data_IF_130139517638
#
_entry.id   IF_130139517638
#
_cell.length_a   1.000
_cell.length_b   1.000
_cell.length_c   1.000
_cell.angle_alpha   90.00
_cell.angle_beta   90.00
_cell.angle_gamma   90.00
#
_symmetry.space_group_name_H-M   'P 1'
#
loop_
_entity.id
_entity.type
_entity.pdbx_description
1 polymer ?
#
# COMPACT_ATOMS: atom_id res chain seq x y z
N UNK A 1 16.52 15.33 3.41
CA UNK A 1 15.27 15.23 2.87
C UNK A 1 14.61 13.95 3.37
N UNK A 2 14.06 13.54 3.98
CA UNK A 2 13.51 12.31 4.08
C UNK A 2 12.23 11.69 2.55
N UNK A 3 12.71 10.73 1.78
CA UNK A 3 11.55 10.71 0.61
C UNK A 3 10.65 10.33 0.93
N UNK A 4 9.63 11.40 -0.16
CA UNK A 4 8.03 10.96 0.21
C UNK A 4 7.60 10.73 -1.41
N UNK A 5 7.44 8.96 -1.43
CA UNK A 5 6.40 8.73 -2.88
C UNK A 5 5.51 9.46 -3.84
N UNK A 6 6.28 9.93 -4.96
CA UNK A 6 5.16 11.19 -5.19
C UNK A 6 3.56 10.78 -5.71
N UNK A 7 3.63 9.36 -6.32
CA UNK A 7 2.34 8.94 -6.56
C UNK A 7 1.18 8.26 -5.12
N UNK A 8 1.80 7.80 -4.50
CA UNK A 8 1.10 6.68 -3.21
C UNK A 8 1.39 7.93 -2.13
N UNK A 9 2.21 9.11 -2.00
CA UNK A 9 2.14 10.32 -0.94
C UNK A 9 2.43 9.26 0.71
N UNK A 10 3.55 8.43 0.22
CA UNK A 10 3.93 7.69 1.65
C UNK A 10 5.21 8.12 1.63
N UNK A 11 6.01 8.33 3.29
CA UNK A 11 7.25 8.59 3.58
C UNK A 11 7.73 7.09 3.57
N UNK A 12 9.15 7.17 3.36
CA UNK A 12 10.52 6.33 3.68
C UNK A 12 9.92 5.56 5.19
N UNK A 13 10.07 4.31 4.76
CA UNK A 13 9.36 3.50 6.21
C UNK A 13 8.13 3.25 6.52
N UNK A 14 7.40 4.56 5.85
CA UNK A 14 5.87 4.32 6.53
C UNK A 14 4.81 2.98 6.17
N UNK A 15 5.67 1.73 5.59
CA UNK A 15 4.88 1.00 5.21
C UNK A 15 5.67 -0.26 5.68
N UNK A 16 5.09 -1.92 5.86
CA UNK A 16 5.57 -3.37 6.00
C UNK A 16 6.40 -3.37 5.10
N UNK A 17 7.03 -4.20 5.39
CA UNK A 17 8.15 -4.99 4.64
C UNK A 17 7.29 -5.83 3.62
N UNK A 18 6.41 -6.44 4.38
CA UNK A 18 5.68 -6.99 2.95
C UNK A 18 4.68 -6.88 2.42
N UNK A 19 4.28 -6.70 1.18
CA UNK A 19 2.91 -5.88 0.53
C UNK A 19 2.24 -6.63 -0.55
N UNK A 20 0.44 -6.94 0.18
CA UNK A 20 -0.37 -7.30 -0.74
C UNK A 20 -0.51 -5.89 -1.78
N UNK A 21 -0.62 -6.33 -3.09
CA UNK A 21 -0.57 -5.45 -3.77
C UNK A 21 -2.34 -5.81 -4.51
N UNK A 22 -3.06 -4.73 -4.83
CA UNK A 22 -4.32 -5.37 -5.91
C UNK A 22 -4.45 -4.12 -6.72
N UNK A 23 -5.69 -4.74 -7.58
CA UNK A 23 -5.90 -3.37 -8.45
C UNK A 23 -6.74 -2.54 -8.39
N UNK A 24 -7.39 -2.67 -7.54
CA UNK A 24 -8.95 -2.37 -7.63
C UNK A 24 -8.45 -1.25 -6.15
N UNK A 25 -8.78 -0.02 -5.97
CA UNK A 25 -8.41 0.97 -4.52
C UNK A 25 -9.99 -0.16 -3.60
N UNK A 26 -10.58 -0.31 -4.02
CA UNK A 26 -11.88 -0.87 -3.31
C UNK A 26 -11.68 -2.48 -2.53
N UNK A 27 -10.92 -2.82 -3.25
CA UNK A 27 -10.23 -4.24 -2.99
C UNK A 27 -9.09 -4.05 -1.61
N UNK A 28 -8.42 -3.35 -1.45
CA UNK A 28 -7.34 -3.00 -0.94
C UNK A 28 -8.26 -2.30 0.43
N UNK A 29 -8.93 -1.40 0.20
CA UNK A 29 -10.12 -1.48 1.41
C UNK A 29 -10.65 -2.57 2.17
N UNK A 30 -11.48 -3.71 1.27
CA UNK A 30 -12.32 -4.45 1.37
C UNK A 30 -11.29 -5.43 2.34
N UNK A 31 -10.31 -5.93 2.00
CA UNK A 31 -8.95 -6.50 2.72
C UNK A 31 -9.04 -6.09 3.81
N UNK A 32 -8.41 -4.85 4.39
CA UNK A 32 -7.98 -3.96 5.04
C UNK A 32 -8.75 -4.20 6.32
N UNK A 33 -10.06 -3.80 5.84
CA UNK A 33 -11.21 -3.09 7.09
C UNK A 33 -12.22 -4.57 7.25
N UNK A 34 -12.19 -5.81 6.46
CA UNK A 34 -13.35 -6.65 6.77
C UNK A 34 -12.70 -8.09 6.93
N UNK A 35 -11.43 -7.97 6.89
CA UNK A 35 -10.31 -9.58 7.00
C UNK A 35 -9.23 -9.41 7.58
N UNK A 36 -9.10 -8.01 8.48
CA UNK A 36 -7.61 -7.99 8.79
C UNK A 36 -8.42 -7.39 10.63
N UNK A 37 -7.29 -7.44 11.29
CA UNK A 37 -7.79 -7.85 12.91
C UNK A 37 -7.58 -6.16 13.13
N UNK A 38 -6.58 -5.57 12.87
CA UNK A 38 -6.18 -4.14 12.73
C UNK A 38 -5.65 -3.68 11.38
N UNK A 39 -6.70 -2.05 11.11
CA UNK A 39 -6.00 -1.41 10.31
C UNK A 39 -5.67 0.10 10.34
N UNK A 40 -4.88 0.56 9.55
CA UNK A 40 -3.78 2.25 9.34
C UNK A 40 -4.29 2.40 7.58
N UNK A 41 -5.65 3.27 7.53
CA UNK A 41 -4.97 3.87 6.12
C UNK A 41 -3.59 4.77 6.15
N UNK A 42 -3.09 4.61 5.49
CA UNK A 42 -2.02 5.75 5.31
C UNK A 42 -1.86 6.77 4.17
N UNK A 43 -2.49 6.38 3.05
CA UNK A 43 -3.11 7.77 2.02
C UNK A 43 -4.09 6.83 1.02
N UNK A 44 -4.68 7.94 0.35
CA UNK A 44 -5.37 7.81 -0.63
C UNK A 44 -4.90 8.94 -1.86
N UNK A 45 -4.59 8.73 -2.68
CA UNK A 45 -4.18 9.27 -3.88
C UNK A 45 -4.14 8.92 -5.25
N UNK A 46 -5.18 9.07 -5.95
CA UNK A 46 -5.41 8.95 -7.93
C UNK A 46 -5.50 7.10 -7.49
N UNK A 47 -5.56 6.61 -7.96
CA UNK A 47 -5.91 4.85 -7.99
C UNK A 47 -4.87 4.29 -6.55
N UNK A 48 -4.19 5.45 -5.98
CA UNK A 48 -3.36 4.21 -4.93
C UNK A 48 -3.52 4.53 -3.30
N UNK A 49 -4.40 3.46 -3.18
CA UNK A 49 -4.71 3.24 -1.51
C UNK A 49 -4.01 2.90 -1.16
N UNK A 50 -3.38 3.15 -0.06
CA UNK A 50 -2.64 2.33 1.22
C UNK A 50 -2.96 1.89 2.42
N UNK A 51 -2.55 0.54 3.11
CA UNK A 51 -3.46 0.65 4.43
C UNK A 51 -2.08 -0.24 5.07
N UNK A 52 -1.54 -0.38 6.00
CA UNK A 52 -0.73 -1.06 7.15
C UNK A 52 -1.89 -1.63 7.82
N UNK A 53 -1.89 -3.30 7.92
CA UNK A 53 -2.47 -3.88 8.56
C UNK A 53 -2.20 -4.99 9.30
N UNK A 54 -3.09 -5.62 10.56
CA UNK A 54 -2.10 -6.79 11.30
C UNK A 54 -3.05 -7.98 10.50
N UNK A 55 -3.43 -8.96 10.49
CA UNK A 55 -4.04 -10.45 10.38
C UNK A 55 -3.27 -11.70 10.99
N UNK A 56 -3.92 -12.31 11.94
CA UNK A 56 -3.13 -13.44 12.69
C UNK A 56 -2.03 -13.05 13.37
N UNK A 57 -1.73 -12.13 13.96
CA UNK A 57 -0.35 -11.40 14.63
C UNK A 57 0.50 -11.31 13.37
N UNK A 58 0.28 -11.59 11.87
CA UNK A 58 1.35 -10.99 10.88
C UNK A 58 0.71 -9.75 10.66
N UNK A 59 2.06 -8.94 10.30
CA UNK A 59 1.92 -7.42 9.97
C UNK A 59 2.37 -7.43 8.31
N UNK A 60 1.64 -6.47 7.97
CA UNK A 60 2.10 -6.20 6.19
C UNK A 60 0.94 -4.89 5.89
N UNK A 61 1.60 -4.42 4.47
CA UNK A 61 0.85 -3.55 3.60
C UNK A 61 -0.01 -3.86 3.02
N UNK A 62 -1.23 -3.12 2.25
CA UNK A 62 -2.16 -3.62 1.35
C UNK A 62 -2.40 -2.13 0.91
N UNK A 63 -1.68 -2.02 -0.43
CA UNK A 63 -1.68 -1.30 -1.62
C UNK A 63 -2.76 -0.94 -2.92
N UNK A 64 -3.20 -0.73 -3.50
CA UNK A 64 -3.81 -0.45 -4.99
C UNK A 64 -3.22 -0.07 -5.53
N UNK A 65 -3.01 -0.42 -6.94
CA UNK A 65 -1.71 0.14 -7.99
C UNK A 65 -2.94 0.49 -9.26
N UNK A 66 -4.26 0.05 -9.38
CA UNK A 66 -5.00 0.30 -10.43
C UNK A 66 -4.86 -0.54 -11.73
N UNK A 67 -5.13 0.00 -13.09
CA UNK A 67 -5.50 -1.23 -14.24
C UNK A 67 -3.95 -1.10 -14.75
N UNK A 68 -3.51 -2.32 -15.17
CA UNK A 68 -2.12 -1.66 -16.10
C UNK A 68 -0.58 -1.63 -15.95
N UNK A 69 0.20 -2.26 -15.99
CA UNK A 69 1.25 -1.81 -16.35
C UNK A 69 1.74 -0.72 -16.06
N UNK A 70 2.27 0.34 -16.55
CA UNK A 70 2.75 1.36 -16.52
C UNK A 70 2.00 1.97 -15.12
N UNK A 71 0.79 2.30 -14.95
CA UNK A 71 0.73 2.84 -13.24
C UNK A 71 0.97 1.48 -12.12
N UNK A 72 1.08 0.46 -11.83
CA UNK A 72 1.61 -0.82 -11.43
C UNK A 72 3.07 -0.63 -11.34
N UNK A 73 3.85 -0.35 -12.41
CA UNK A 73 5.06 0.25 -11.73
C UNK A 73 5.50 0.80 -11.28
N UNK A 74 4.55 1.86 -11.72
CA UNK A 74 4.76 3.51 -10.55
C UNK A 74 4.37 2.69 -8.83
N UNK A 75 3.73 1.95 -9.01
CA UNK A 75 3.33 1.80 -7.55
C UNK A 75 4.60 0.75 -6.99
N UNK A 76 4.78 -0.23 -7.43
CA UNK A 76 5.69 -0.84 -6.58
C UNK A 76 7.24 -0.56 -7.18
N UNK A 77 7.70 0.50 -8.15
CA UNK A 77 8.82 1.57 -7.52
C UNK A 77 8.80 2.27 -6.81
N UNK A 78 7.64 2.74 -6.13
CA UNK A 78 7.38 3.82 -4.80
C UNK A 78 7.56 2.92 -3.69
N UNK A 79 7.05 1.47 -3.58
CA UNK A 79 6.23 0.74 -2.45
C UNK A 79 8.00 0.43 -2.29
N UNK A 80 8.85 -0.14 -3.03
CA UNK A 80 10.35 -0.61 -2.97
C UNK A 80 11.35 0.26 -2.10
N UNK A 81 11.12 2.03 -3.40
CA UNK A 81 11.61 2.76 -2.41
C UNK A 81 11.02 3.35 -0.50
N UNK A 82 9.80 2.96 -0.60
CA UNK A 82 9.09 2.90 0.78
C UNK A 82 9.61 1.76 1.80
N UNK A 83 9.95 0.74 1.25
CA UNK A 83 10.75 -0.52 2.19
C UNK A 83 10.20 -1.47 2.21
N UNK A 84 9.07 -1.91 0.93
CA UNK A 84 8.70 -3.11 0.75
C UNK A 84 10.15 -4.27 0.33
N UNK A 85 10.03 -5.47 0.16
CA UNK A 85 11.13 -6.16 0.11
C UNK A 85 10.42 -7.64 -0.71
#
# INVERSE_FOLDING_TARGET
MVYEAPHLKIKEGGIKSVVCAVGDPARAELIATKYCDSYKELAYNREYRTFNVTYQGAEFSVASHGVGGPGAAICFEELIKSGAK
#
